data_IF_414716578814
#
_entry.id   IF_414716578814
#
_cell.length_a   1.000
_cell.length_b   1.000
_cell.length_c   1.000
_cell.angle_alpha   90.00
_cell.angle_beta   90.00
_cell.angle_gamma   90.00
#
_symmetry.space_group_name_H-M   'P 1'
#
loop_
_entity.id
_entity.type
_entity.pdbx_description
1 polymer ?
#
# COMPACT_ATOMS: atom_id res chain seq x y z
N UNK A 1 -15.61 33.60 -3.26
CA UNK A 1 -15.15 33.06 -1.53
C UNK A 1 -14.71 31.72 -1.56
N UNK A 2 -13.39 31.27 -1.50
CA UNK A 2 -13.02 29.87 -1.79
C UNK A 2 -13.77 29.25 -0.13
N UNK A 3 -14.72 28.05 -0.64
CA UNK A 3 -15.17 27.79 0.49
C UNK A 3 -14.69 26.59 0.69
N UNK A 4 -14.03 26.18 1.97
CA UNK A 4 -13.08 25.00 2.73
C UNK A 4 -14.30 23.97 2.42
N UNK A 5 -13.66 22.71 1.61
CA UNK A 5 -14.37 21.69 1.38
C UNK A 5 -14.41 21.15 2.77
N UNK A 6 -15.90 20.38 3.10
CA UNK A 6 -16.99 20.21 4.12
C UNK A 6 -15.93 18.71 4.18
N UNK A 7 -15.32 18.02 4.98
CA UNK A 7 -14.75 16.61 5.30
C UNK A 7 -15.23 15.83 6.55
N UNK A 8 -16.02 14.88 6.14
CA UNK A 8 -16.54 14.19 7.42
C UNK A 8 -15.91 13.09 7.85
N UNK A 9 -15.70 12.14 8.65
CA UNK A 9 -15.33 11.06 8.83
C UNK A 9 -16.18 10.09 8.92
N UNK A 10 -15.94 8.88 7.82
CA UNK A 10 -16.37 7.86 7.47
C UNK A 10 -16.31 6.60 8.17
N UNK A 11 -14.91 6.37 8.44
CA UNK A 11 -14.03 5.40 9.00
C UNK A 11 -12.65 5.66 9.04
N UNK A 12 -12.25 5.09 10.47
CA UNK A 12 -10.45 4.97 10.96
C UNK A 12 -10.00 3.99 11.56
N UNK A 13 -8.63 3.74 11.77
CA UNK A 13 -8.45 2.68 12.33
C UNK A 13 -6.46 3.41 13.06
N UNK A 14 -7.32 3.61 14.56
CA UNK A 14 -6.15 4.08 15.30
C UNK A 14 -4.79 3.51 15.50
N UNK A 15 -5.52 2.00 15.49
CA UNK A 15 -4.15 1.06 16.10
C UNK A 15 -3.74 0.50 17.41
N UNK A 16 -3.69 2.19 18.21
CA UNK A 16 -3.14 2.28 19.37
C UNK A 16 -4.74 2.07 20.48
N UNK A 17 -5.31 1.70 19.77
CA UNK A 17 -6.65 1.49 20.97
C UNK A 17 -6.35 0.05 20.96
N UNK A 18 -6.50 -0.82 20.04
CA UNK A 18 -5.97 -2.17 20.09
C UNK A 18 -5.49 -2.82 21.22
N UNK A 19 -6.51 -3.35 22.59
CA UNK A 19 -5.41 -4.20 23.60
C UNK A 19 -4.84 -5.10 23.64
N UNK A 20 -5.49 -6.03 22.84
CA UNK A 20 -5.07 -7.81 22.43
C UNK A 20 -3.96 -7.72 21.66
N UNK A 21 -3.43 -6.34 21.11
CA UNK A 21 -1.87 -6.30 20.26
C UNK A 21 -2.31 -7.23 18.81
N UNK A 22 -3.20 -7.23 18.84
CA UNK A 22 -3.51 -7.87 17.38
C UNK A 22 -4.99 -7.07 16.44
N UNK A 23 -4.80 -7.23 15.19
CA UNK A 23 -5.62 -6.64 14.21
C UNK A 23 -7.20 -7.57 14.19
N UNK A 24 -7.95 -6.54 13.88
CA UNK A 24 -9.34 -7.58 14.08
C UNK A 24 -9.44 -7.70 12.88
N UNK A 25 -9.97 -9.50 12.62
CA UNK A 25 -10.64 -10.58 11.92
C UNK A 25 -11.38 -9.90 11.12
N UNK A 26 -12.44 -8.85 11.80
CA UNK A 26 -13.42 -8.31 10.81
C UNK A 26 -13.01 -7.26 9.54
N UNK A 27 -11.84 -7.22 10.05
CA UNK A 27 -11.16 -5.58 9.36
C UNK A 27 -10.16 -6.04 7.90
N UNK A 28 -9.36 -6.91 8.87
CA UNK A 28 -7.58 -7.44 8.01
C UNK A 28 -7.95 -9.23 7.99
N UNK A 29 -7.25 -9.18 6.72
CA UNK A 29 -7.07 -10.42 6.23
C UNK A 29 -5.29 -10.52 6.14
N UNK A 30 -4.90 -11.47 6.01
CA UNK A 30 -3.23 -11.80 5.57
C UNK A 30 -2.94 -12.66 4.58
N UNK A 31 -2.21 -12.07 4.15
CA UNK A 31 -1.43 -12.81 2.53
C UNK A 31 -0.54 -13.87 3.17
N UNK A 32 0.07 -14.92 3.04
CA UNK A 32 0.78 -16.04 3.74
C UNK A 32 1.40 -16.19 2.27
N UNK A 33 2.98 -16.70 2.85
CA UNK A 33 3.80 -17.32 2.06
C UNK A 33 4.15 -16.08 0.90
N UNK A 34 4.71 -16.57 -0.57
CA UNK A 34 5.87 -16.11 -1.43
C UNK A 34 4.91 -16.01 -2.93
N UNK A 35 3.25 -16.04 -2.31
CA UNK A 35 2.56 -15.37 -3.58
C UNK A 35 2.53 -16.98 -4.59
N UNK A 36 3.18 -18.05 -4.11
CA UNK A 36 2.96 -18.98 -5.06
C UNK A 36 1.88 -19.94 -4.76
N UNK A 37 1.00 -20.44 -3.64
CA UNK A 37 -0.28 -20.89 -3.61
C UNK A 37 -1.34 -19.44 -4.58
N UNK A 38 -1.02 -18.80 -4.62
CA UNK A 38 -1.91 -17.18 -5.31
C UNK A 38 -1.78 -17.54 -7.10
N UNK A 39 -0.35 -18.61 -7.39
CA UNK A 39 -0.11 -18.39 -8.36
C UNK A 39 0.54 -16.99 -9.18
N UNK A 40 1.17 -16.55 -8.13
CA UNK A 40 1.53 -15.51 -8.69
C UNK A 40 3.21 -15.55 -7.78
N UNK A 41 3.88 -16.54 -7.99
CA UNK A 41 4.93 -16.76 -7.47
C UNK A 41 6.16 -15.53 -7.33
N UNK A 42 7.17 -15.05 -6.03
CA UNK A 42 7.27 -14.18 -5.64
C UNK A 42 6.84 -12.72 -5.99
N UNK A 43 5.28 -13.10 -5.60
CA UNK A 43 4.47 -12.19 -5.38
C UNK A 43 4.20 -11.69 -7.13
N UNK A 44 5.01 -12.27 -8.09
CA UNK A 44 5.02 -11.29 -9.34
C UNK A 44 5.94 -10.89 -9.94
N UNK A 45 6.88 -10.35 -8.83
CA UNK A 45 7.75 -9.23 -8.72
C UNK A 45 9.25 -9.77 -8.10
N UNK A 46 9.23 -10.97 -8.22
CA UNK A 46 10.73 -11.71 -7.76
C UNK A 46 10.89 -11.53 -5.97
N UNK A 47 9.87 -10.96 -5.22
CA UNK A 47 9.79 -10.41 -3.78
C UNK A 47 10.58 -11.44 -3.10
N UNK A 48 11.02 -11.45 -2.34
CA UNK A 48 12.33 -12.28 -1.53
C UNK A 48 11.41 -12.58 -0.26
N UNK A 49 10.69 -11.97 0.45
CA UNK A 49 10.15 -12.46 1.46
C UNK A 49 8.90 -13.25 1.49
N UNK A 50 8.85 -14.00 2.44
CA UNK A 50 7.45 -15.37 2.73
C UNK A 50 6.88 -14.34 3.94
N UNK A 51 5.44 -13.90 3.73
CA UNK A 51 4.59 -13.04 4.03
C UNK A 51 4.08 -14.09 5.37
N UNK A 52 3.93 -13.69 7.16
CA UNK A 52 3.60 -14.79 7.89
C UNK A 52 2.81 -13.58 8.50
N UNK A 53 2.01 -14.33 9.63
CA UNK A 53 1.37 -13.48 10.77
C UNK A 53 1.90 -13.04 11.41
N UNK A 54 2.92 -13.71 12.06
CA UNK A 54 3.40 -13.10 13.24
C UNK A 54 4.34 -11.84 12.90
N UNK A 55 4.73 -11.61 11.70
CA UNK A 55 5.66 -10.10 11.21
C UNK A 55 4.42 -9.19 11.22
N UNK A 56 3.25 -9.54 11.61
CA UNK A 56 2.48 -8.17 12.14
C UNK A 56 2.08 -8.24 13.67
N UNK A 57 2.21 -7.01 13.87
CA UNK A 57 1.50 -7.01 15.51
C UNK A 57 1.45 -5.16 15.94
N UNK A 58 0.55 -5.12 17.14
CA UNK A 58 0.05 -3.88 17.18
C UNK A 58 1.05 -3.88 18.79
N UNK A 59 1.91 -2.56 18.90
CA UNK A 59 2.72 -1.70 19.93
C UNK A 59 2.01 -0.14 19.80
N UNK A 60 1.00 0.11 20.41
CA UNK A 60 0.79 1.79 20.36
C UNK A 60 0.51 2.04 18.73
N UNK A 61 1.48 1.43 17.71
CA UNK A 61 0.93 1.94 16.32
C UNK A 61 0.80 0.05 15.63
N UNK A 62 0.19 0.12 14.29
CA UNK A 62 0.92 -1.06 13.58
C UNK A 62 2.64 -1.17 13.16
N UNK A 63 2.40 -2.58 13.75
CA UNK A 63 3.85 -2.52 12.75
C UNK A 63 4.03 -3.99 12.25
N UNK A 64 4.40 -3.42 10.98
CA UNK A 64 5.14 -4.45 9.40
C UNK A 64 6.25 -4.98 10.37
N UNK A 65 6.72 -5.81 10.52
CA UNK A 65 8.28 -6.39 10.38
C UNK A 65 9.38 -7.48 9.10
N UNK A 66 9.97 -6.29 8.60
CA UNK A 66 10.79 -7.63 7.80
C UNK A 66 11.66 -8.24 8.34
N UNK A 67 12.08 -9.79 8.64
CA UNK A 67 13.31 -10.04 9.34
C UNK A 67 14.20 -11.44 8.80
N UNK A 68 15.26 -10.99 8.70
CA UNK A 68 16.34 -12.20 8.04
C UNK A 68 16.37 -13.20 8.97
N UNK A 69 15.97 -14.24 7.51
CA UNK A 69 16.07 -15.77 8.81
C UNK A 69 17.30 -16.06 8.93
N UNK A 70 17.69 -16.46 9.90
CA UNK A 70 18.60 -17.65 10.19
C UNK A 70 18.64 -19.03 9.14
N UNK A 71 19.96 -19.56 8.71
CA UNK A 71 19.97 -21.32 7.91
C UNK A 71 19.13 -22.00 8.57
N UNK A 72 18.58 -23.31 8.30
CA UNK A 72 17.51 -24.11 8.99
C UNK A 72 15.98 -23.39 9.23
N UNK A 73 15.09 -22.23 8.62
CA UNK A 73 13.86 -22.14 8.31
C UNK A 73 13.20 -23.65 7.96
N UNK A 74 11.73 -24.15 8.04
CA UNK A 74 11.07 -24.90 7.39
C UNK A 74 10.24 -24.02 6.59
N UNK A 75 10.67 -22.51 6.48
CA UNK A 75 9.73 -21.90 5.79
C UNK A 75 10.65 -22.35 4.19
N UNK A 76 9.36 -22.15 2.82
CA UNK A 76 10.12 -22.66 1.69
C UNK A 76 9.69 -21.43 0.94
N UNK A 77 10.46 -20.35 0.11
CA UNK A 77 9.96 -19.50 -0.83
C UNK A 77 10.19 -20.78 -2.31
N UNK A 78 9.78 -19.81 -3.84
CA UNK A 78 10.38 -20.57 -4.64
C UNK A 78 11.86 -20.67 -5.13
N UNK A 79 12.74 -20.02 -4.39
CA UNK A 79 13.76 -20.31 -5.07
C UNK A 79 14.41 -21.06 -3.98
N UNK A 80 13.88 -22.20 -3.10
CA UNK A 80 14.40 -23.08 -1.84
C UNK A 80 13.70 -22.24 0.15
N UNK A 81 14.90 -22.69 0.29
CA UNK A 81 14.58 -22.18 2.35
C UNK A 81 14.35 -20.67 2.24
N UNK A 82 13.30 -20.26 2.75
CA UNK A 82 13.09 -18.64 2.80
C UNK A 82 14.21 -17.84 3.30
N UNK A 83 14.37 -16.10 2.77
CA UNK A 83 15.80 -15.49 3.30
C UNK A 83 15.18 -14.83 3.92
N UNK A 84 13.73 -14.08 4.28
CA UNK A 84 12.65 -13.01 4.90
C UNK A 84 11.31 -13.72 4.97
N UNK A 85 11.16 -13.01 6.67
CA UNK A 85 10.05 -12.91 6.63
C UNK A 85 9.50 -11.27 6.39
N UNK A 86 8.16 -11.20 6.34
CA UNK A 86 7.67 -9.96 6.53
C UNK A 86 5.67 -9.84 6.39
N UNK A 87 5.45 -8.71 6.91
CA UNK A 87 3.96 -8.77 6.84
C UNK A 87 3.27 -8.36 5.31
N UNK A 88 1.99 -8.98 5.12
CA UNK A 88 0.87 -8.37 4.32
C UNK A 88 -0.60 -8.66 4.88
N UNK A 89 -0.64 -7.51 4.53
CA UNK A 89 -2.58 -7.40 5.32
C UNK A 89 -3.63 -6.63 4.09
N UNK A 90 -4.65 -6.92 4.28
CA UNK A 90 -5.35 -6.46 3.19
C UNK A 90 -6.59 -6.16 3.73
N UNK A 91 -7.43 -5.39 3.14
CA UNK A 91 -9.40 -5.03 3.73
C UNK A 91 -10.78 -5.87 2.81
N UNK A 92 -9.86 -6.42 2.11
CA UNK A 92 -10.73 -7.32 0.45
C UNK A 92 -11.69 -8.11 1.09
N UNK A 93 -12.94 -7.66 0.65
CA UNK A 93 -14.26 -8.59 1.13
C UNK A 93 -14.82 -8.70 2.38
N UNK A 94 -13.72 -7.42 3.51
CA UNK A 94 -14.34 -6.34 4.69
C UNK A 94 -14.59 -5.17 5.05
N UNK A 95 -13.64 -4.64 4.31
CA UNK A 95 -13.59 -2.58 4.48
C UNK A 95 -13.50 -2.37 2.76
N UNK A 96 -14.49 -1.30 2.04
CA UNK A 96 -14.24 -1.18 0.90
C UNK A 96 -13.82 0.14 0.91
N UNK A 97 -13.50 0.94 -0.23
CA UNK A 97 -13.81 2.34 -0.44
C UNK A 97 -13.76 2.67 -1.92
N UNK A 98 -15.14 3.97 -2.12
CA UNK A 98 -15.20 4.38 -3.37
C UNK A 98 -14.75 6.08 -3.26
N UNK A 99 -13.88 6.54 -3.67
CA UNK A 99 -14.00 7.57 -4.03
C UNK A 99 -13.50 8.54 -2.59
N UNK A 100 -14.13 9.71 -2.26
CA UNK A 100 -13.14 10.16 -1.26
C UNK A 100 -11.91 11.02 -0.56
N UNK A 101 -11.34 11.09 0.72
CA UNK A 101 -10.32 11.57 0.43
C UNK A 101 -10.00 10.22 2.05
N UNK A 102 -8.60 9.52 1.80
CA UNK A 102 -7.85 8.60 2.31
C UNK A 102 -6.80 8.66 2.96
N UNK A 103 -6.59 9.00 4.10
CA UNK A 103 -4.84 9.54 4.58
C UNK A 103 -4.42 8.34 5.59
N UNK A 104 -3.20 8.29 5.80
CA UNK A 104 -2.25 7.34 6.07
C UNK A 104 -1.44 7.73 6.80
N UNK A 105 -0.99 7.88 8.35
CA UNK A 105 -0.55 8.22 8.86
C UNK A 105 0.60 7.24 9.35
N UNK A 106 2.20 7.02 8.19
CA UNK A 106 3.09 6.03 8.60
C UNK A 106 4.34 6.58 8.51
N UNK A 107 5.68 5.91 8.80
CA UNK A 107 6.63 5.74 9.30
C UNK A 107 7.45 4.63 8.25
N UNK A 108 8.40 5.12 7.23
CA UNK A 108 8.89 4.14 6.36
C UNK A 108 9.66 3.74 7.35
N UNK A 109 10.23 1.81 6.37
CA UNK A 109 11.32 1.07 7.03
C UNK A 109 12.74 1.89 6.13
N UNK A 110 13.81 1.66 6.93
CA UNK A 110 14.66 1.93 6.34
C UNK A 110 15.90 1.01 5.83
N UNK A 111 16.64 0.80 4.93
CA UNK A 111 17.37 -0.41 4.34
C UNK A 111 17.30 -0.07 2.79
N UNK A 112 18.65 -0.56 2.13
CA UNK A 112 18.08 -1.08 0.71
C UNK A 112 18.00 -2.48 0.37
N UNK A 113 16.78 -2.32 -0.25
CA UNK A 113 15.98 -3.58 -0.85
C UNK A 113 14.53 -3.52 -0.20
N UNK A 114 14.38 -2.95 1.10
CA UNK A 114 13.04 -2.80 1.37
C UNK A 114 12.29 -2.09 0.64
N UNK A 115 10.82 -2.57 0.40
CA UNK A 115 10.19 -1.80 -0.41
C UNK A 115 8.72 -2.18 0.49
N UNK A 116 8.50 -0.94 1.08
CA UNK A 116 7.20 -0.63 1.66
C UNK A 116 5.85 -0.23 0.79
N UNK A 117 4.68 -0.41 0.57
CA UNK A 117 3.72 -0.16 0.21
C UNK A 117 2.23 -0.23 0.74
N UNK A 118 1.91 1.21 0.45
CA UNK A 118 0.69 1.66 1.26
C UNK A 118 -0.39 1.33 -0.57
N UNK A 119 -1.86 0.67 -0.37
CA UNK A 119 -2.00 0.57 -1.66
C UNK A 119 -3.08 0.36 -2.26
N UNK A 120 -4.40 0.17 -2.77
CA UNK A 120 -5.54 0.26 -3.31
C UNK A 120 -5.67 -0.36 -4.76
N UNK A 121 -6.88 -1.80 -4.01
CA UNK A 121 -7.10 -2.29 -5.48
C UNK A 121 -8.06 -2.58 -5.86
N UNK A 122 -9.16 -3.12 -6.85
CA UNK A 122 -10.21 -2.97 -7.33
C UNK A 122 -10.65 -4.43 -6.64
N UNK A 123 -12.02 -4.10 -6.09
CA UNK A 123 -12.67 -5.10 -5.47
C UNK A 123 -13.30 -6.38 -6.71
N UNK A 124 -13.58 -5.80 -7.76
CA UNK A 124 -13.95 -7.00 -9.10
C UNK A 124 -12.69 -7.80 -9.25
N UNK A 125 -11.51 -7.61 -8.66
CA UNK A 125 -10.31 -8.85 -8.69
C UNK A 125 -11.08 -10.03 -7.85
N UNK A 126 -11.19 -9.89 -6.99
CA UNK A 126 -12.14 -10.96 -6.03
C UNK A 126 -13.39 -11.80 -7.06
N UNK A 127 -14.30 -11.40 -7.86
CA UNK A 127 -14.72 -11.73 -9.28
C UNK A 127 -14.34 -12.22 -10.32
N UNK A 128 -12.86 -12.15 -10.12
CA UNK A 128 -12.10 -12.94 -11.74
C UNK A 128 -11.55 -11.81 -12.48
N UNK A 129 -12.03 -10.35 -12.26
CA UNK A 129 -11.39 -8.97 -13.13
C UNK A 129 -9.42 -9.48 -12.60
N UNK A 130 -9.01 -9.90 -13.99
CA UNK A 130 -7.54 -9.94 -13.49
C UNK A 130 -6.79 -8.37 -13.55
N UNK A 131 -5.43 -8.34 -12.71
CA UNK A 131 -4.97 -7.40 -12.82
C UNK A 131 -4.02 -7.03 -14.52
N UNK A 132 -3.85 -6.03 -15.47
CA UNK A 132 -4.23 -4.26 -14.02
C UNK A 132 -5.78 -4.19 -14.94
N UNK A 133 -6.65 -4.62 -15.14
CA UNK A 133 -7.82 -4.16 -15.35
C UNK A 133 -8.84 -4.07 -14.27
N UNK A 134 -8.35 -4.78 -13.12
CA UNK A 134 -8.79 -4.48 -11.81
C UNK A 134 -8.95 -2.94 -11.38
N UNK A 135 -7.56 -1.86 -11.45
CA UNK A 135 -7.20 -1.04 -11.69
C UNK A 135 -6.56 -0.65 -10.10
N UNK A 136 -5.32 -0.35 -9.87
CA UNK A 136 -4.53 -0.36 -8.74
C UNK A 136 -4.21 1.13 -8.21
N UNK A 137 -4.55 1.68 -7.33
CA UNK A 137 -3.92 3.34 -6.86
C UNK A 137 -3.03 3.09 -5.44
N UNK A 138 -1.71 3.22 -5.73
CA UNK A 138 -0.77 3.13 -4.74
C UNK A 138 -0.52 4.67 -4.28
N UNK A 139 -1.17 4.78 -3.22
CA UNK A 139 -1.12 5.99 -1.85
C UNK A 139 0.51 6.38 -2.18
N UNK A 140 1.24 5.14 -1.64
CA UNK A 140 3.00 5.50 -1.56
C UNK A 140 3.21 3.98 -2.14
N UNK A 141 3.96 3.99 -3.32
CA UNK A 141 5.66 3.23 -3.19
C UNK A 141 6.83 4.04 -2.53
N UNK A 142 7.85 3.02 -2.22
CA UNK A 142 9.23 3.39 -1.59
C UNK A 142 10.25 2.24 -2.03
N UNK A 143 11.48 2.87 -2.34
CA UNK A 143 12.29 1.75 -2.03
C UNK A 143 13.45 2.14 -0.78
N UNK A 144 13.74 1.48 -0.38
CA UNK A 144 15.04 1.83 0.86
C UNK A 144 16.06 2.23 0.35
N UNK A 145 16.17 2.26 -0.99
CA UNK A 145 17.73 2.72 -2.33
C UNK A 145 17.29 3.99 -2.01
N UNK A 146 16.03 4.57 -2.27
CA UNK A 146 15.85 5.99 -2.31
C UNK A 146 14.77 6.42 -0.96
N UNK A 147 15.62 6.42 0.24
CA UNK A 147 14.83 6.90 1.33
C UNK A 147 13.85 8.27 1.44
N UNK A 148 14.28 8.97 0.70
CA UNK A 148 13.30 10.41 0.74
C UNK A 148 12.30 10.59 -0.34
N UNK A 149 12.33 9.31 -1.53
CA UNK A 149 11.43 9.41 -2.40
C UNK A 149 9.96 8.76 -2.23
N UNK A 150 8.83 10.04 -2.27
CA UNK A 150 7.46 9.73 -2.32
C UNK A 150 6.90 9.49 -3.47
N UNK A 151 6.36 8.38 -4.06
CA UNK A 151 5.65 8.15 -5.13
C UNK A 151 4.73 7.65 -5.73
N UNK A 152 3.72 8.30 -5.86
CA UNK A 152 2.17 7.69 -6.06
C UNK A 152 1.91 7.60 -7.51
N UNK A 153 1.39 6.50 -7.71
CA UNK A 153 1.01 5.86 -9.06
C UNK A 153 -0.28 5.23 -8.92
N UNK A 154 -0.65 4.84 -10.77
CA UNK A 154 -1.83 4.83 -10.92
C UNK A 154 -1.76 3.07 -11.59
N UNK A 155 -2.31 1.98 -11.91
CA UNK A 155 -2.19 1.33 -12.79
C UNK A 155 -3.43 0.94 -13.45
N UNK A 156 -3.38 0.56 -14.60
CA UNK A 156 -4.48 0.02 -15.81
C UNK A 156 -3.86 -0.54 -16.75
N UNK A 157 -5.37 -0.44 -17.33
CA UNK A 157 -5.09 -1.16 -19.28
C UNK A 157 -4.68 -0.35 -19.80
N UNK A 158 -3.79 -1.05 -20.64
CA UNK A 158 -2.50 0.49 -21.11
C UNK A 158 -1.82 1.31 -20.32
N UNK A 159 -1.61 1.52 -19.04
CA UNK A 159 -0.71 2.35 -17.94
C UNK A 159 -0.61 1.22 -16.93
N UNK A 160 0.49 0.54 -17.01
CA UNK A 160 0.85 -0.72 -15.99
C UNK A 160 2.21 -1.12 -15.96
N UNK A 161 2.68 -2.07 -14.34
CA UNK A 161 4.02 -2.17 -14.07
C UNK A 161 4.74 -1.23 -14.47
N UNK A 162 6.16 -1.07 -15.49
CA UNK A 162 7.02 0.04 -15.01
C UNK A 162 6.62 1.17 -15.97
N UNK A 163 5.29 0.86 -17.07
CA UNK A 163 4.41 1.80 -17.57
C UNK A 163 3.17 2.93 -16.72
N UNK A 164 3.07 2.35 -15.52
CA UNK A 164 2.23 3.15 -14.36
C UNK A 164 2.03 4.57 -14.84
N UNK A 165 1.17 5.58 -14.57
CA UNK A 165 1.05 6.71 -14.61
C UNK A 165 1.43 7.11 -12.69
N UNK A 166 2.68 7.48 -12.83
CA UNK A 166 3.71 7.72 -11.48
C UNK A 166 4.08 9.64 -11.60
N UNK A 167 4.32 9.93 -10.36
CA UNK A 167 4.40 10.91 -10.00
C UNK A 167 5.47 10.46 -8.42
N UNK A 168 7.00 11.23 -8.55
CA UNK A 168 7.64 11.24 -7.69
C UNK A 168 8.04 12.55 -6.93
N UNK A 169 7.92 12.86 -5.91
CA UNK A 169 8.56 14.05 -5.60
C UNK A 169 10.25 13.35 -4.31
N UNK A 170 10.54 14.53 -3.58
CA UNK A 170 11.72 14.06 -2.80
C UNK A 170 11.16 14.81 -1.53
N UNK A 171 11.24 13.95 -0.10
CA UNK A 171 11.07 14.85 1.41
C UNK A 171 12.55 15.37 1.83
N UNK A 172 12.28 16.12 2.38
CA UNK A 172 13.30 17.22 2.96
C UNK A 172 14.25 16.08 3.97
N UNK A 173 13.72 15.60 4.74
CA UNK A 173 14.18 14.17 5.18
C UNK A 173 14.05 12.92 5.01
N UNK A 174 14.53 11.64 5.14
CA UNK A 174 14.27 10.68 4.88
C UNK A 174 12.88 10.15 5.82
N UNK A 175 12.05 9.39 4.65
CA UNK A 175 10.81 8.72 4.88
C UNK A 175 10.74 7.80 7.05
N UNK A 176 11.91 7.31 6.98
CA UNK A 176 12.26 6.53 8.21
C UNK A 176 12.59 7.41 9.16
N UNK A 177 12.53 8.74 9.13
CA UNK A 177 13.43 9.36 10.60
C UNK A 177 11.52 9.75 10.94
N UNK A 178 10.69 10.30 10.57
CA UNK A 178 9.56 10.89 11.36
C UNK A 178 8.24 9.60 10.78
N UNK A 179 7.11 10.07 11.49
CA UNK A 179 5.91 9.70 10.49
C UNK A 179 5.06 10.83 9.49
N UNK A 180 4.46 10.20 8.43
CA UNK A 180 4.31 11.47 7.36
C UNK A 180 3.07 10.62 7.26
N UNK A 181 2.48 12.10 7.03
CA UNK A 181 0.34 12.08 5.82
C UNK A 181 0.73 11.46 4.50
N UNK A 182 0.77 10.42 4.32
CA UNK A 182 0.29 9.44 2.94
C UNK A 182 -1.03 9.71 2.50
N UNK A 183 -1.59 10.89 1.93
CA UNK A 183 -3.16 10.42 1.25
C UNK A 183 -3.57 10.71 -0.44
N UNK A 184 -4.44 10.37 -0.76
CA UNK A 184 -5.29 10.67 -1.44
C UNK A 184 -6.53 11.35 -1.68
N UNK A 185 -7.07 12.44 -2.39
CA UNK A 185 -8.31 12.30 -3.10
C UNK A 185 -8.59 12.31 -4.22
N UNK A 186 -9.71 11.08 -4.03
CA UNK A 186 -10.24 10.03 -4.95
C UNK A 186 -11.54 10.34 -5.42
N UNK A 187 -12.10 11.06 -6.46
CA UNK A 187 -12.86 11.48 -7.10
C UNK A 187 -13.25 11.01 -8.43
N UNK A 188 -14.71 10.37 -9.30
CA UNK A 188 -14.84 10.07 -10.06
C UNK A 188 -14.09 10.45 -11.78
N UNK A 189 -13.41 11.84 -11.16
CA UNK A 189 -13.23 11.96 -12.75
C UNK A 189 -11.25 12.39 -12.29
N UNK A 190 -10.93 12.21 -10.64
CA UNK A 190 -9.45 12.55 -10.58
C UNK A 190 -9.49 11.92 -9.35
N UNK A 191 -7.61 11.47 -9.32
CA UNK A 191 -6.80 11.35 -8.26
C UNK A 191 -5.60 11.77 -8.51
N UNK A 192 -5.79 12.75 -6.39
CA UNK A 192 -5.14 13.53 -6.41
C UNK A 192 -3.91 12.99 -4.94
N UNK A 193 -3.09 13.12 -5.14
CA UNK A 193 -2.03 12.16 -4.18
C UNK A 193 -1.18 14.05 -3.31
N UNK A 194 -1.36 14.08 -1.91
CA UNK A 194 -1.10 14.26 -0.72
C UNK A 194 0.17 14.17 0.00
N UNK A 195 1.60 14.87 0.11
CA UNK A 195 2.26 14.70 0.99
C UNK A 195 2.41 15.58 2.21
N UNK A 196 2.01 15.19 3.49
CA UNK A 196 2.10 15.88 4.38
C UNK A 196 1.08 17.12 4.30
N UNK A 197 -0.38 17.11 4.16
CA UNK A 197 -1.19 17.40 3.64
C UNK A 197 -1.12 18.51 2.53
N UNK A 198 0.55 18.37 1.48
CA UNK A 198 0.67 19.20 0.52
C UNK A 198 0.05 18.15 -1.04
N UNK A 199 -0.36 18.84 -1.92
CA UNK A 199 -0.56 18.10 -2.77
C UNK A 199 0.03 17.92 -3.63
N UNK A 200 0.65 17.41 -4.25
CA UNK A 200 1.87 16.97 -5.55
C UNK A 200 1.46 16.41 -6.82
N UNK A 201 0.65 15.62 -7.12
CA UNK A 201 0.10 15.25 -7.99
C UNK A 201 -1.57 14.89 -7.96
N UNK A 202 -1.88 15.52 -9.45
CA UNK A 202 -3.17 14.96 -9.71
C UNK A 202 -3.22 14.61 -10.90
N UNK A 203 -3.58 13.38 -11.16
CA UNK A 203 -4.14 12.69 -12.31
C UNK A 203 -5.62 12.55 -13.09
N UNK A 204 -5.77 13.39 -14.05
CA UNK A 204 -7.30 13.27 -14.22
C UNK A 204 -8.12 12.37 -15.38
N UNK A 205 -9.05 11.66 -15.48
CA UNK A 205 -9.75 10.83 -16.04
C UNK A 205 -9.68 11.35 -17.79
N UNK A 206 -9.48 12.56 -18.16
CA UNK A 206 -9.22 13.42 -18.91
C UNK A 206 -8.16 14.24 -19.29
N UNK A 207 -6.59 13.33 -18.84
CA UNK A 207 -5.66 13.33 -19.07
C UNK A 207 -5.44 12.83 -20.73
N UNK A 208 -4.28 13.65 -21.38
CA UNK A 208 -3.87 12.96 -22.93
C UNK A 208 -3.19 11.63 -22.71
N UNK A 209 -2.66 11.43 -21.78
CA UNK A 209 -1.72 9.81 -21.38
C UNK A 209 -3.11 8.71 -21.31
N UNK A 210 -4.15 9.54 -20.66
CA UNK A 210 -5.27 8.36 -21.28
C UNK A 210 -6.52 8.47 -21.94
N UNK A 211 -5.83 8.98 -23.07
CA UNK A 211 -6.54 9.16 -24.20
C UNK A 211 -7.50 7.72 -25.20
N UNK A 212 -8.25 7.73 -25.06
CA UNK A 212 -8.90 5.83 -25.03
C UNK A 212 -8.49 4.47 -24.22
N UNK A 213 -7.98 5.20 -23.05
CA UNK A 213 -7.45 3.69 -22.39
C UNK A 213 -8.70 3.70 -20.77
N UNK A 214 -8.72 2.94 -20.63
CA UNK A 214 -9.90 2.49 -19.31
C UNK A 214 -9.74 2.98 -18.16
N UNK A 215 -10.39 3.49 -17.65
CA UNK A 215 -10.41 4.33 -16.11
C UNK A 215 -11.03 3.40 -14.99
N UNK A 216 -10.53 2.53 -14.75
CA UNK A 216 -10.95 1.65 -13.58
C UNK A 216 -11.03 2.04 -12.40
N UNK A 217 -10.97 2.74 -12.11
CA UNK A 217 -11.50 4.24 -10.31
C UNK A 217 -12.77 4.68 -10.37
N UNK A 218 -13.59 3.60 -11.03
CA UNK A 218 -14.88 3.92 -10.95
C UNK A 218 -15.95 3.21 -10.14
N UNK A 219 -15.31 2.49 -9.17
CA UNK A 219 -16.18 0.83 -8.81
C UNK A 219 -15.22 1.17 -6.86
N UNK A 220 -15.63 -0.64 -6.02
CA UNK A 220 -14.90 -0.49 -4.90
C UNK A 220 -13.72 -0.43 -5.08
N UNK A 221 -12.87 -0.10 -4.50
CA UNK A 221 -11.18 -0.34 -3.93
C UNK A 221 -11.23 -1.10 -2.35
N UNK A 222 -10.34 -1.92 -2.17
CA UNK A 222 -9.76 -2.45 -0.79
C UNK A 222 -8.75 -2.21 -0.74
N UNK A 223 -8.15 -1.72 0.57
CA UNK A 223 -6.59 -1.41 1.36
C UNK A 223 -5.60 -2.53 1.33
N UNK A 224 -4.35 -2.23 0.64
CA UNK A 224 -3.36 -3.10 1.41
C UNK A 224 -2.38 -2.97 1.69
N UNK A 225 -1.78 -3.02 2.65
CA UNK A 225 -0.55 -2.80 3.11
C UNK A 225 0.91 -3.72 3.24
N UNK A 226 1.92 -3.12 2.77
CA UNK A 226 2.98 -4.56 3.01
C UNK A 226 4.15 -3.63 3.05
N UNK A 227 5.33 -4.69 3.46
CA UNK A 227 6.29 -4.51 3.32
C UNK A 227 7.01 -5.52 2.40
N UNK A 228 7.37 -5.63 1.13
CA UNK A 228 8.63 -6.63 0.64
C UNK A 228 9.96 -6.19 0.60
N UNK A 229 10.63 -7.53 0.64
CA UNK A 229 12.22 -7.42 0.32
C UNK A 229 12.77 -7.69 -0.78
N UNK A 230 13.15 -7.11 -1.38
CA UNK A 230 14.09 -7.25 -2.70
C UNK A 230 12.99 -7.11 -3.81
N UNK A 231 12.94 -8.14 -5.08
CA UNK A 231 11.88 -8.51 -6.29
C UNK A 231 12.90 -6.88 -7.17
N UNK A 232 12.07 -6.77 -8.29
CA UNK A 232 12.65 -6.39 -9.44
C UNK A 232 12.77 -4.59 -9.24
N UNK A 233 11.62 -4.09 -8.68
CA UNK A 233 11.40 -2.43 -7.80
C UNK A 233 12.21 -2.45 -7.16
N UNK A 234 12.67 -2.95 -5.82
CA UNK A 234 13.42 -2.41 -4.29
C UNK A 234 15.02 -3.06 -4.92
N UNK A 235 15.31 -4.30 -5.68
CA UNK A 235 16.62 -4.40 -6.11
C UNK A 235 17.28 -5.11 -5.52
N UNK A 236 18.28 -5.49 -5.34
CA UNK A 236 19.65 -6.11 -4.78
C UNK A 236 19.24 -5.60 -3.20
N UNK A 237 19.34 -6.48 -1.92
CA UNK A 237 18.96 -6.22 -0.53
C UNK A 237 20.73 -6.53 -0.08
N UNK A 238 20.79 -5.13 0.69
CA UNK A 238 21.79 -4.49 1.33
C UNK A 238 22.39 -6.21 2.33
N UNK A 239 23.53 -6.70 1.87
CA UNK A 239 24.04 -8.34 2.65
C UNK A 239 23.59 -7.33 4.21
N UNK A 240 23.79 -6.36 4.51
CA UNK A 240 23.94 -5.72 6.49
C UNK A 240 22.95 -6.01 6.95
N UNK A 241 22.03 -5.47 5.80
CA UNK A 241 20.28 -5.80 6.67
C UNK A 241 19.88 -6.97 7.41
N UNK A 242 18.99 -6.51 8.27
CA UNK A 242 18.82 -7.89 8.76
C UNK A 242 17.31 -8.05 9.48
N UNK A 243 17.34 -6.50 9.69
CA UNK A 243 15.32 -6.11 9.80
C UNK A 243 15.24 -4.78 9.36
N UNK A 244 14.05 -4.79 9.27
CA UNK A 244 13.43 -3.39 8.58
C UNK A 244 11.61 -3.42 9.11
N UNK A 245 11.24 -2.18 9.40
CA UNK A 245 10.29 -1.78 10.51
C UNK A 245 9.05 -0.83 9.55
N UNK A 246 8.01 -0.83 9.04
CA UNK A 246 7.14 -0.34 8.66
C UNK A 246 5.67 0.29 9.98
N UNK A 247 5.83 1.25 10.13
CA UNK A 247 4.88 1.53 11.67
C UNK A 247 3.56 2.57 10.95
N UNK A 248 2.46 2.38 10.93
CA UNK A 248 1.26 2.76 11.04
C UNK A 248 0.66 3.26 11.68
N UNK A 249 0.67 4.60 12.38
CA UNK A 249 -0.42 5.23 13.39
C UNK A 249 -1.67 5.70 13.19
N UNK A 250 -1.94 5.82 11.98
CA UNK A 250 -3.46 5.77 11.63
C UNK A 250 -3.76 6.11 10.27
N UNK A 251 -5.17 5.05 9.94
CA UNK A 251 -5.38 5.52 8.43
C UNK A 251 -6.97 5.83 8.67
N UNK A 252 -7.27 6.89 7.82
CA UNK A 252 -8.43 8.01 7.98
C UNK A 252 -9.11 8.23 6.65
N UNK A 253 -10.85 7.97 6.64
CA UNK A 253 -11.32 7.76 5.48
C UNK A 253 -12.47 8.93 5.31
N UNK A 254 -12.61 9.85 4.89
CA UNK A 254 -13.54 10.95 4.95
C UNK A 254 -14.18 11.06 3.89
N UNK A 255 -15.26 11.60 3.35
CA UNK A 255 -16.11 11.87 2.35
C UNK A 255 -16.02 13.45 2.43
N UNK A 256 -15.81 13.97 0.84
CA UNK A 256 -15.27 15.48 0.82
C UNK A 256 -16.55 16.07 0.27
N UNK A 257 -17.58 16.95 0.47
CA UNK A 257 -17.99 17.52 0.06
C UNK A 257 -19.61 16.77 -0.42
N UNK A 258 -19.58 15.94 0.22
CA UNK A 258 -20.93 14.16 -0.07
C UNK A 258 -20.12 13.32 -0.94
N UNK A 259 -18.90 13.33 -1.23
CA UNK A 259 -17.67 12.37 -2.11
C UNK A 259 -17.46 11.31 -1.21
N UNK A 260 -17.16 10.50 -1.22
CA UNK A 260 -16.78 9.15 -0.35
C UNK A 260 -18.00 8.40 -0.19
N UNK A 261 -17.80 6.88 -0.15
CA UNK A 261 -18.59 5.52 0.09
C UNK A 261 -17.93 4.71 1.08
N UNK A 262 -17.99 4.66 2.49
CA UNK A 262 -17.30 2.82 2.68
C UNK A 262 -18.88 1.73 2.77
N UNK A 263 -17.83 0.61 2.39
CA UNK A 263 -18.51 -0.40 2.14
C UNK A 263 -17.99 -1.30 3.30
N UNK A 264 -18.37 -1.53 3.97
CA UNK A 264 -18.60 -2.70 4.98
C UNK A 264 -19.39 -4.14 4.69
N UNK A 265 -18.85 -5.30 4.81
CA UNK A 265 -19.20 -6.62 4.45
C UNK A 265 -19.69 -7.36 5.38
#
# INVERSE_FOLDING_TARGET
MSQTPEKTLLWSEEFGDHQDGRLPDETWSFDIGDGSNAGLVGWGNNELEFYTKDSVTIDGNLIIRAEKLNEGTDLQCYYGPALWTSGKIHTAGKVGFQYGYLEIKAKMPSGVGTWPALWLLGKNLLDGITWPHCGEIDILENTGAHPHQVQGTIHGDGYFGENGLTRIIQSENPLADSFHRFGILWTEESIEWFFDGVSYNKISKSDEALAGKPWPFNQEFYLIINLAIGGWFAGEVDPELQSAKLEIESIKYYSVDGIGKLILH
#
